data_IF_303049757017
#
_entry.id   IF_303049757017
#
_cell.length_a   1.000
_cell.length_b   1.000
_cell.length_c   1.000
_cell.angle_alpha   90.00
_cell.angle_beta   90.00
_cell.angle_gamma   90.00
#
_symmetry.space_group_name_H-M   'P 1'
#
loop_
_entity.id
_entity.type
_entity.pdbx_description
1 polymer ?
#
# COMPACT_ATOMS: atom_id res chain seq x y z
N UNK A 1 -4.37 11.70 1.25
CA UNK A 1 -3.03 11.94 0.66
C UNK A 1 -3.03 13.14 0.66
N UNK A 2 -3.75 14.51 0.01
CA UNK A 2 -2.88 15.44 0.24
C UNK A 2 -2.63 15.78 1.46
N UNK A 3 -3.15 15.29 2.48
CA UNK A 3 -2.89 16.07 3.74
C UNK A 3 -1.81 15.66 4.44
N UNK A 4 -1.62 14.29 4.40
CA UNK A 4 -0.30 13.53 4.84
C UNK A 4 0.73 13.54 3.97
N UNK A 5 0.91 14.08 3.15
CA UNK A 5 1.57 14.40 2.18
C UNK A 5 2.50 16.11 2.20
N UNK A 6 1.30 17.20 2.92
CA UNK A 6 1.23 18.41 3.51
C UNK A 6 1.98 18.43 4.82
N UNK A 7 1.70 17.70 5.70
CA UNK A 7 2.16 17.37 7.15
C UNK A 7 3.92 17.01 6.72
N UNK A 8 4.19 16.06 5.93
CA UNK A 8 5.65 15.67 5.42
C UNK A 8 6.45 17.21 4.70
N UNK A 9 5.64 18.09 4.51
CA UNK A 9 6.46 19.01 3.47
C UNK A 9 6.43 19.98 4.98
N UNK A 10 5.81 20.39 5.69
CA UNK A 10 5.91 21.31 6.80
C UNK A 10 7.00 20.48 7.49
N UNK A 11 6.93 19.49 7.76
CA UNK A 11 7.93 18.93 9.01
C UNK A 11 9.26 18.20 8.59
N UNK A 12 9.12 18.82 7.39
CA UNK A 12 10.86 18.65 6.18
C UNK A 12 11.08 16.99 6.24
N UNK A 13 10.38 16.20 6.16
CA UNK A 13 10.17 14.94 6.16
C UNK A 13 10.14 14.34 4.91
N UNK A 14 11.09 13.29 4.45
CA UNK A 14 10.95 12.13 3.08
C UNK A 14 9.83 11.33 3.06
N UNK A 15 8.93 11.85 2.22
CA UNK A 15 7.37 11.27 2.32
C UNK A 15 7.40 10.00 1.67
N UNK A 16 6.75 8.61 1.99
CA UNK A 16 6.84 7.50 1.52
C UNK A 16 5.33 6.85 1.89
N UNK A 17 5.02 6.52 0.65
CA UNK A 17 3.47 6.13 0.40
C UNK A 17 3.22 4.60 0.06
N UNK A 18 2.90 3.80 0.56
CA UNK A 18 2.22 2.41 0.69
C UNK A 18 1.81 1.95 -0.35
N UNK A 19 1.37 2.19 -1.50
CA UNK A 19 0.03 2.10 -2.95
C UNK A 19 -1.39 2.73 -2.21
N UNK A 20 -1.93 2.33 -3.47
CA UNK A 20 -3.19 2.92 -3.75
C UNK A 20 -3.53 4.03 -3.40
N UNK A 21 -3.10 4.97 -4.12
CA UNK A 21 -2.80 6.10 -4.67
C UNK A 21 -4.54 6.68 -4.95
N UNK A 22 -4.58 5.60 -5.99
CA UNK A 22 -6.19 5.55 -6.81
C UNK A 22 -7.19 5.46 -6.12
N UNK A 23 -8.58 5.05 -6.65
CA UNK A 23 -9.45 4.68 -6.38
C UNK A 23 -10.07 4.65 -4.69
N UNK A 24 -11.63 5.14 -4.77
CA UNK A 24 -12.16 5.58 -3.45
C UNK A 24 -11.97 6.89 -2.87
N UNK A 25 -10.76 8.11 -3.64
CA UNK A 25 -11.05 9.14 -3.24
C UNK A 25 -11.97 9.95 -4.02
N UNK A 26 -12.40 11.40 -3.60
CA UNK A 26 -13.21 12.22 -4.31
C UNK A 26 -12.70 12.79 -5.95
N UNK A 27 -10.99 12.73 -5.94
CA UNK A 27 -10.09 13.34 -7.10
C UNK A 27 -8.87 12.71 -7.33
N UNK A 28 -9.30 11.94 -8.26
CA UNK A 28 -8.60 10.85 -9.20
C UNK A 28 -7.01 11.65 -10.12
N UNK A 29 -7.87 13.03 -10.49
CA UNK A 29 -6.93 13.37 -11.23
C UNK A 29 -5.84 14.27 -10.09
N UNK A 30 -6.33 14.84 -9.44
CA UNK A 30 -5.81 15.54 -8.38
C UNK A 30 -4.65 14.68 -7.45
N UNK A 31 -5.00 13.57 -7.28
CA UNK A 31 -4.44 12.61 -6.32
C UNK A 31 -3.01 12.28 -7.30
N UNK A 32 -3.11 12.01 -8.98
CA UNK A 32 -2.61 11.74 -9.53
C UNK A 32 -1.13 12.92 -10.56
N UNK A 33 -1.72 14.02 -10.71
CA UNK A 33 -1.00 15.30 -10.19
C UNK A 33 -0.30 15.59 -9.04
N UNK A 34 -1.00 15.16 -7.79
CA UNK A 34 0.17 15.45 -6.89
C UNK A 34 1.02 14.42 -6.42
N UNK A 35 1.23 12.92 -6.94
CA UNK A 35 1.62 12.01 -7.08
C UNK A 35 3.20 12.08 -8.40
N UNK A 36 2.80 12.87 -9.32
CA UNK A 36 3.72 13.13 -10.38
C UNK A 36 4.54 14.36 -9.48
N UNK A 37 4.22 15.22 -8.95
CA UNK A 37 4.77 16.06 -8.17
C UNK A 37 5.78 15.82 -7.39
N UNK A 38 5.42 14.88 -6.21
CA UNK A 38 6.30 14.08 -5.25
C UNK A 38 7.30 13.39 -6.32
N UNK A 39 7.02 12.63 -7.09
CA UNK A 39 8.07 11.79 -7.68
C UNK A 39 9.10 12.80 -8.58
N UNK A 40 8.74 14.17 -9.24
CA UNK A 40 9.57 14.71 -10.41
C UNK A 40 10.56 15.50 -9.14
N UNK A 41 9.83 15.76 -8.19
CA UNK A 41 10.62 16.95 -7.27
C UNK A 41 11.41 15.61 -6.30
N UNK A 42 11.48 14.47 -6.14
CA UNK A 42 12.47 13.26 -5.43
C UNK A 42 11.97 13.87 -3.93
N UNK A 43 10.70 14.28 -3.68
CA UNK A 43 10.28 14.65 -2.27
C UNK A 43 9.79 13.61 -1.77
N UNK A 44 9.62 12.10 -2.26
CA UNK A 44 8.95 10.88 -1.41
C UNK A 44 9.14 9.81 -2.86
N UNK A 45 9.11 8.59 -2.30
CA UNK A 45 8.51 7.39 -3.04
C UNK A 45 7.14 6.90 -2.77
N UNK A 46 6.28 6.78 -3.92
CA UNK A 46 4.94 6.24 -3.79
C UNK A 46 4.97 4.42 -4.32
N UNK A 47 5.34 3.95 -3.49
CA UNK A 47 4.61 2.09 -3.72
C UNK A 47 3.70 1.62 -4.50
N UNK A 48 3.56 1.30 -5.54
CA UNK A 48 2.50 0.58 -6.44
C UNK A 48 1.55 -0.45 -5.48
N UNK A 49 0.41 0.18 -5.45
CA UNK A 49 -1.10 -0.27 -4.53
C UNK A 49 -1.49 -1.53 -5.99
N UNK A 50 -1.99 -2.11 -5.09
CA UNK A 50 -2.97 -3.04 -6.53
C UNK A 50 -3.99 -2.41 -7.08
N UNK A 51 -4.59 -1.28 -6.44
CA UNK A 51 -5.35 -0.57 -7.44
C UNK A 51 -5.01 0.56 -8.21
N UNK A 52 -3.56 0.93 -8.04
CA UNK A 52 -2.90 1.46 -8.82
C UNK A 52 -2.38 0.39 -10.21
N UNK A 53 -2.27 -0.56 -10.13
CA UNK A 53 -1.32 -1.57 -11.44
C UNK A 53 -2.61 -1.83 -12.15
N UNK A 54 -4.39 -2.19 -11.33
CA UNK A 54 -5.28 -2.05 -11.93
C UNK A 54 -5.82 -1.04 -12.91
N UNK A 55 -5.87 0.35 -12.76
CA UNK A 55 -5.98 0.97 -13.17
C UNK A 55 -4.95 1.61 -14.44
N UNK A 56 -3.55 1.07 -13.89
CA UNK A 56 -2.60 1.38 -15.35
C UNK A 56 -2.54 0.01 -16.17
N UNK A 57 -3.09 -1.31 -15.77
CA UNK A 57 -3.34 -2.07 -16.70
C UNK A 57 -4.43 -1.75 -17.36
N UNK A 58 -5.51 -1.53 -17.28
CA UNK A 58 -6.62 -0.48 -18.31
C UNK A 58 -5.85 0.73 -19.03
N UNK A 59 -5.18 1.43 -18.86
CA UNK A 59 -4.76 2.47 -19.20
C UNK A 59 -4.18 2.41 -20.57
N UNK A 60 -3.06 0.54 -20.31
CA UNK A 60 -2.51 0.04 -21.79
C UNK A 60 -3.10 -0.43 -22.28
N UNK A 61 -4.72 -0.23 -22.30
CA UNK A 61 -5.58 -1.37 -23.09
C UNK A 61 -6.01 -2.83 -22.75
N UNK A 62 -5.41 -3.14 -22.19
CA UNK A 62 -5.29 -4.95 -21.66
C UNK A 62 -6.93 -4.75 -21.48
N UNK A 63 -7.46 -5.72 -21.60
CA UNK A 63 -8.85 -6.64 -21.06
C UNK A 63 -8.85 -6.70 -19.69
N UNK A 64 -9.47 -5.79 -18.70
CA UNK A 64 -9.44 -6.21 -17.42
C UNK A 64 -10.64 -5.66 -16.32
N UNK A 65 -10.85 -6.77 -15.85
CA UNK A 65 -12.72 -6.82 -15.39
C UNK A 65 -12.41 -5.32 -13.95
N UNK A 66 -13.01 -4.58 -14.47
CA UNK A 66 -12.91 -3.13 -13.52
C UNK A 66 -14.19 -3.63 -12.05
N UNK A 67 -13.59 -3.61 -10.94
CA UNK A 67 -14.48 -3.51 -10.02
C UNK A 67 -15.37 -1.84 -10.01
N UNK A 68 -16.33 -2.04 -8.74
CA UNK A 68 -17.09 -0.87 -8.30
C UNK A 68 -15.97 0.72 -8.12
N UNK A 69 -15.17 -0.12 -7.35
CA UNK A 69 -14.12 1.09 -7.26
C UNK A 69 -13.09 2.08 -8.24
N UNK A 70 -12.95 1.26 -9.31
CA UNK A 70 -12.36 1.72 -10.39
C UNK A 70 -13.60 2.26 -11.78
N UNK A 71 -14.78 1.71 -11.64
CA UNK A 71 -15.54 2.20 -12.36
C UNK A 71 -15.94 3.74 -11.64
N UNK A 72 -16.25 4.18 -10.34
CA UNK A 72 -16.63 5.63 -9.85
C UNK A 72 -15.16 5.98 -10.20
N UNK A 73 -14.10 5.27 -9.67
CA UNK A 73 -12.78 6.47 -10.31
C UNK A 73 -12.80 6.95 -12.26
N UNK A 74 -13.49 6.18 -12.72
CA UNK A 74 -13.32 6.68 -14.18
C UNK A 74 -14.32 7.12 -14.59
N UNK A 75 -15.58 7.33 -13.78
CA UNK A 75 -16.45 8.52 -14.05
C UNK A 75 -16.11 9.72 -13.69
N UNK A 76 -15.32 9.56 -12.51
CA UNK A 76 -15.20 11.47 -12.11
C UNK A 76 -14.17 12.18 -13.07
N UNK A 77 -13.52 11.10 -13.87
CA UNK A 77 -12.44 11.90 -14.61
C UNK A 77 -13.01 11.59 -16.21
N UNK A 78 -14.15 11.55 -16.29
CA UNK A 78 -14.76 11.46 -17.73
C UNK A 78 -14.72 12.25 -18.77
N UNK A 79 -14.53 13.24 -18.19
CA UNK A 79 -14.38 14.86 -19.13
C UNK A 79 -12.84 15.14 -19.47
N UNK A 80 -12.15 14.14 -18.74
CA UNK A 80 -10.22 14.44 -18.75
C UNK A 80 -9.84 13.19 -18.87
N UNK A 81 -10.57 12.02 -19.57
CA UNK A 81 -10.01 10.94 -19.31
C UNK A 81 -8.68 10.21 -20.30
N UNK A 82 -8.77 10.76 -21.40
CA UNK A 82 -7.14 11.05 -21.84
C UNK A 82 -6.34 11.65 -21.18
N UNK A 83 -6.21 12.90 -20.41
CA UNK A 83 -5.32 13.68 -19.62
C UNK A 83 -4.68 12.64 -18.57
N UNK A 84 -6.08 11.52 -17.51
CA UNK A 84 -5.60 10.75 -16.93
C UNK A 84 -5.41 9.37 -17.32
N UNK A 85 -5.46 8.75 -18.47
CA UNK A 85 -4.93 7.95 -19.35
C UNK A 85 -3.68 7.93 -19.39
N UNK A 86 -2.86 9.55 -19.74
CA UNK A 86 -1.49 9.80 -19.80
C UNK A 86 -0.79 9.82 -18.62
N UNK A 87 -1.34 10.59 -17.44
CA UNK A 87 -0.81 10.80 -16.35
C UNK A 87 -0.64 9.20 -15.89
N UNK A 88 -1.77 8.25 -15.99
CA UNK A 88 -1.84 7.07 -15.00
C UNK A 88 -0.23 6.43 -15.76
N UNK A 89 -0.30 6.36 -17.35
CA UNK A 89 1.44 5.92 -17.91
C UNK A 89 2.08 6.43 -17.92
N UNK A 90 2.08 7.50 -17.40
CA UNK A 90 3.95 8.33 -16.47
C UNK A 90 4.25 8.00 -15.20
N UNK A 91 3.02 8.09 -14.47
CA UNK A 91 3.01 8.33 -13.17
C UNK A 91 3.71 6.58 -12.56
N UNK A 92 2.46 6.23 -13.16
CA UNK A 92 2.53 4.22 -12.03
C UNK A 92 3.51 3.37 -12.63
N UNK A 93 3.97 3.26 -13.68
CA UNK A 93 5.28 2.58 -13.84
C UNK A 93 6.81 2.94 -12.75
N UNK A 94 6.73 4.56 -12.59
CA UNK A 94 7.52 4.76 -11.99
C UNK A 94 7.71 4.45 -10.68
N UNK A 95 6.31 4.18 -10.02
CA UNK A 95 5.74 3.53 -8.17
C UNK A 95 6.63 2.15 -8.43
N UNK A 96 7.98 2.16 -7.28
CA UNK A 96 8.40 0.78 -7.45
C UNK A 96 7.20 -0.52 -6.46
N UNK A 97 7.36 -1.71 -6.20
CA UNK A 97 6.48 -2.45 -5.17
C UNK A 97 6.90 -2.44 -3.91
N UNK A 98 8.36 -2.21 -3.55
CA UNK A 98 8.69 -2.24 -2.49
C UNK A 98 9.88 -0.75 -2.29
N UNK A 99 10.15 -0.89 -1.03
CA UNK A 99 11.53 0.64 -0.73
C UNK A 99 11.92 -0.12 0.38
N UNK A 100 13.15 0.15 0.38
CA UNK A 100 14.14 -0.50 2.07
C UNK A 100 15.18 0.84 2.32
N UNK A 101 15.32 0.81 3.54
CA UNK A 101 15.85 1.63 4.13
C UNK A 101 16.20 0.82 5.45
N UNK A 102 18.10 0.92 5.28
CA UNK A 102 18.04 0.24 6.61
C UNK A 102 17.64 -1.31 7.06
N UNK A 103 17.33 -1.42 8.04
CA UNK A 103 16.14 -2.71 8.92
C UNK A 103 14.89 -2.27 8.27
N UNK A 104 14.59 -1.54 7.67
CA UNK A 104 12.97 -0.83 7.48
C UNK A 104 12.91 -1.58 5.90
N UNK A 105 11.57 -2.14 5.79
CA UNK A 105 11.23 -2.82 4.02
C UNK A 105 9.39 -2.36 4.60
N UNK A 106 9.38 -2.10 3.47
CA UNK A 106 8.14 -0.91 2.69
C UNK A 106 7.58 -1.65 1.61
N UNK A 107 6.29 -2.16 1.75
CA UNK A 107 5.62 -2.93 0.23
C UNK A 107 3.87 -2.39 0.81
N UNK A 108 3.32 -3.12 0.01
CA UNK A 108 1.42 -2.53 -0.65
C UNK A 108 1.26 -3.94 0.45
N UNK A 109 1.50 -5.09 -0.60
CA UNK A 109 0.89 -6.13 0.53
C UNK A 109 1.14 -7.41 1.01
N UNK A 110 2.68 -7.32 1.08
CA UNK A 110 3.40 -8.49 1.84
C UNK A 110 4.89 -8.96 0.87
N UNK A 111 5.16 -9.57 1.36
CA UNK A 111 6.82 -9.79 0.93
C UNK A 111 6.83 -11.57 0.58
N UNK A 112 6.79 -11.78 -0.30
CA UNK A 112 7.34 -13.15 -1.16
C UNK A 112 8.48 -13.93 -0.54
N UNK A 113 8.37 -14.92 0.32
CA UNK A 113 9.65 -15.52 1.09
C UNK A 113 10.95 -15.59 0.66
N UNK A 114 10.69 -16.33 -0.70
CA UNK A 114 11.84 -16.05 -2.12
C UNK A 114 12.43 -14.73 -2.01
N UNK A 115 12.05 -13.91 -2.08
CA UNK A 115 12.14 -12.19 -1.85
C UNK A 115 13.77 -12.09 -1.15
N UNK A 116 13.74 -12.89 0.20
CA UNK A 116 14.44 -12.36 1.21
C UNK A 116 15.91 -12.88 0.54
N UNK A 117 15.87 -14.14 -0.39
CA UNK A 117 16.99 -14.97 -0.56
C UNK A 117 17.83 -14.16 -1.92
N UNK A 118 16.25 -13.64 -2.89
CA UNK A 118 16.91 -13.22 -4.27
C UNK A 118 17.11 -11.59 -3.98
N UNK A 119 16.68 -11.38 -3.65
CA UNK A 119 16.67 -9.74 -3.22
C UNK A 119 15.64 -9.03 -4.78
N UNK A 120 15.17 -9.77 -5.46
CA UNK A 120 15.10 -9.27 -6.57
C UNK A 120 13.29 -10.22 -6.76
N UNK A 121 12.67 -9.14 -7.69
CA UNK A 121 11.30 -9.69 -7.90
C UNK A 121 11.61 -10.72 -9.13
N UNK A 122 11.75 -11.62 -9.42
CA UNK A 122 12.16 -12.57 -10.95
C UNK A 122 10.90 -12.93 -10.98
N UNK A 123 9.75 -13.06 -10.73
CA UNK A 123 8.46 -13.97 -10.94
C UNK A 123 7.47 -12.66 -10.91
N UNK A 124 6.17 -13.17 -11.74
CA UNK A 124 4.78 -12.50 -11.36
C UNK A 124 4.24 -13.16 -10.32
N UNK A 125 4.21 -14.20 -9.68
CA UNK A 125 4.33 -14.79 -7.91
C UNK A 125 4.39 -13.50 -7.01
N UNK A 126 5.85 -13.55 -7.14
CA UNK A 126 6.45 -12.26 -6.17
C UNK A 126 5.62 -11.04 -6.34
N UNK A 127 5.35 -10.23 -7.56
CA UNK A 127 4.94 -8.89 -7.97
C UNK A 127 3.33 -9.18 -7.30
N UNK A 128 3.07 -10.48 -7.76
CA UNK A 128 1.00 -10.98 -6.69
C UNK A 128 1.07 -10.09 -5.31
N UNK A 129 2.91 -10.94 -4.69
CA UNK A 129 2.45 -10.97 -3.22
C UNK A 129 2.68 -9.32 -3.10
N UNK A 130 3.67 -8.68 -3.65
CA UNK A 130 3.70 -7.34 -3.01
C UNK A 130 2.68 -6.92 -3.74
N UNK A 131 1.86 -6.36 -4.24
CA UNK A 131 0.55 -5.94 -4.80
C UNK A 131 -0.98 -6.66 -3.69
N UNK A 132 -0.67 -8.09 -3.82
CA UNK A 132 -1.97 -8.31 -2.77
C UNK A 132 -2.10 -8.82 -1.58
N UNK A 133 -0.40 -8.93 -1.10
CA UNK A 133 -0.48 -10.28 0.22
C UNK A 133 -0.31 -11.55 -0.59
N UNK A 134 -0.17 -12.20 0.20
CA UNK A 134 -0.34 -13.75 0.12
C UNK A 134 -1.62 -13.97 0.48
N UNK A 135 -2.52 -15.32 -0.61
CA UNK A 135 -3.93 -15.99 -0.61
C UNK A 135 -3.41 -17.53 -0.80
N UNK A 136 -4.14 -18.34 -0.10
CA UNK A 136 -4.56 -19.40 -0.62
C UNK A 136 -5.84 -19.94 -1.47
N UNK A 137 -5.44 -19.84 -1.94
CA UNK A 137 -6.69 -20.35 -3.38
C UNK A 137 -7.48 -21.29 -3.51
N UNK A 138 -6.74 -22.07 -2.38
CA UNK A 138 -7.67 -23.48 -2.44
C UNK A 138 -8.82 -23.41 -1.22
N UNK A 139 -9.33 -22.04 -0.26
CA UNK A 139 -9.94 -21.49 0.35
C UNK A 139 -10.31 -19.90 -0.36
N UNK A 140 -11.83 -19.91 0.29
CA UNK A 140 -12.40 -18.38 0.48
C UNK A 140 -13.06 -18.11 1.91
N UNK A 141 -13.29 -17.12 2.02
CA UNK A 141 -14.08 -16.49 3.27
C UNK A 141 -15.34 -15.87 2.34
N UNK A 142 -16.08 -16.40 3.20
CA UNK A 142 -17.56 -15.33 2.63
C UNK A 142 -17.96 -14.37 3.13
N UNK A 143 -17.83 -12.70 2.90
CA UNK A 143 -18.41 -12.32 3.65
C UNK A 143 -19.11 -10.75 3.05
N UNK A 144 -20.50 -10.54 3.66
CA UNK A 144 -21.34 -10.24 3.47
C UNK A 144 -22.08 -11.02 1.74
N UNK A 145 -21.83 -11.97 1.83
CA UNK A 145 -22.70 -12.74 0.84
C UNK A 145 -21.39 -13.11 -0.19
N UNK A 146 -20.67 -12.84 -0.43
CA UNK A 146 -19.38 -12.70 -1.57
C UNK A 146 -18.22 -13.37 -1.26
N UNK A 147 -17.71 -14.45 -2.00
CA UNK A 147 -16.64 -14.93 -1.56
C UNK A 147 -15.27 -13.96 -1.63
N UNK A 148 -14.65 -14.07 -0.66
CA UNK A 148 -12.85 -13.35 -0.40
C UNK A 148 -11.56 -14.21 -0.77
N UNK A 149 -11.19 -14.21 -1.64
CA UNK A 149 -9.69 -14.82 -1.29
C UNK A 149 -9.38 -14.99 0.39
N UNK A 150 -8.90 -16.11 0.73
CA UNK A 150 -8.48 -16.55 2.43
C UNK A 150 -6.72 -15.95 1.97
N UNK A 151 -6.37 -14.61 2.84
CA UNK A 151 -5.55 -14.43 2.91
C UNK A 151 -4.66 -15.22 4.16
N UNK A 152 -3.05 -15.30 3.50
CA UNK A 152 -2.06 -16.06 4.76
C UNK A 152 -1.23 -15.16 4.81
N UNK A 153 -0.50 -15.22 6.14
CA UNK A 153 0.44 -14.41 6.90
C UNK A 153 1.71 -15.10 7.32
N UNK A 154 1.69 -16.46 6.68
CA UNK A 154 2.96 -17.51 6.64
C UNK A 154 4.35 -16.73 6.21
N UNK A 155 3.92 -15.69 5.37
CA UNK A 155 5.52 -14.73 4.61
C UNK A 155 5.78 -13.94 5.87
N UNK A 156 5.38 -13.95 6.75
CA UNK A 156 5.69 -12.98 8.22
C UNK A 156 6.87 -13.34 9.14
N UNK A 157 6.44 -14.84 9.05
CA UNK A 157 7.57 -15.88 9.80
C UNK A 157 9.10 -15.65 9.04
N UNK A 158 9.14 -15.72 7.99
CA UNK A 158 10.25 -15.59 6.93
C UNK A 158 10.85 -14.22 6.69
N UNK A 159 10.67 -13.19 7.46
CA UNK A 159 11.14 -12.40 7.88
C UNK A 159 12.43 -12.45 8.09
N UNK A 160 14.17 -12.09 7.96
CA UNK A 160 14.96 -11.82 8.43
C UNK A 160 15.33 -11.27 9.80
N UNK A 161 16.03 -11.05 10.54
CA UNK A 161 15.95 -11.23 11.70
C UNK A 161 16.60 -9.77 11.65
N UNK A 162 15.88 -8.83 12.56
CA UNK A 162 16.27 -7.34 12.51
C UNK A 162 15.54 -6.45 11.62
N UNK A 163 14.72 -7.03 10.84
CA UNK A 163 13.98 -6.35 9.98
C UNK A 163 12.50 -5.91 10.35
N UNK A 164 12.05 -4.76 10.07
CA UNK A 164 10.64 -4.61 10.10
C UNK A 164 9.95 -3.84 9.19
N UNK A 165 9.33 -4.67 8.68
CA UNK A 165 8.09 -4.74 7.13
C UNK A 165 6.62 -3.62 7.71
N UNK A 166 6.73 -2.45 6.86
CA UNK A 166 5.39 -1.77 6.80
C UNK A 166 4.34 -2.39 5.70
N UNK A 167 3.38 -3.13 6.01
CA UNK A 167 2.38 -3.03 4.66
C UNK A 167 1.23 -2.14 4.85
N UNK A 168 0.42 -1.66 3.77
CA UNK A 168 -0.67 -0.79 3.53
C UNK A 168 -1.63 -2.46 3.16
N UNK A 169 -2.80 -1.79 2.10
CA UNK A 169 -3.67 -2.96 1.97
C UNK A 169 -4.65 -3.83 2.79
N UNK A 170 -4.25 -4.15 3.79
CA UNK A 170 -4.87 -4.94 4.97
C UNK A 170 -5.55 -4.18 5.87
N UNK A 171 -7.00 -4.12 6.08
CA UNK A 171 -7.14 -3.63 7.83
C UNK A 171 -7.55 -4.47 8.96
N UNK A 172 -7.21 -5.97 7.98
CA UNK A 172 -7.39 -6.55 9.29
C UNK A 172 -7.12 -8.41 8.90
N UNK A 173 -5.57 -8.10 9.05
CA UNK A 173 -4.54 -8.79 9.08
C UNK A 173 -4.53 -9.85 10.34
N UNK A 174 -4.71 -11.03 10.07
CA UNK A 174 -4.88 -12.03 11.57
C UNK A 174 -6.46 -12.26 12.01
N UNK A 175 -7.29 -11.85 11.67
CA UNK A 175 -9.01 -12.73 11.68
C UNK A 175 -8.93 -13.66 10.84
N UNK A 176 -9.26 -14.82 11.32
CA UNK A 176 -10.55 -15.20 10.24
C UNK A 176 -11.29 -15.24 9.83
N UNK A 177 -12.36 -14.48 10.63
CA UNK A 177 -13.24 -13.93 9.82
C UNK A 177 -13.44 -12.03 9.44
N UNK A 178 -13.12 -11.81 8.09
CA UNK A 178 -13.24 -10.58 7.98
C UNK A 178 -14.15 -9.46 8.62
N UNK A 179 -13.35 -9.24 9.75
CA UNK A 179 -14.29 -8.26 10.83
C UNK A 179 -14.32 -7.24 10.17
N UNK A 180 -14.64 -6.84 9.15
CA UNK A 180 -14.58 -5.52 8.49
C UNK A 180 -15.52 -4.25 9.40
N UNK A 181 -15.73 -4.41 10.02
CA UNK A 181 -16.47 -3.42 11.36
C UNK A 181 -15.64 -3.08 12.18
N UNK A 182 -14.71 -3.10 12.32
CA UNK A 182 -13.58 -2.84 13.27
C UNK A 182 -12.82 -1.86 12.76
N UNK A 183 -13.19 -0.86 13.72
CA UNK A 183 -12.85 0.77 13.76
C UNK A 183 -11.00 0.92 14.19
N UNK A 184 -10.57 0.34 13.29
CA UNK A 184 -8.46 0.55 13.51
C UNK A 184 -8.60 1.55 13.28
N UNK A 185 -8.27 2.19 14.60
CA UNK A 185 -8.28 3.87 14.28
C UNK A 185 -6.48 3.91 14.35
N UNK A 186 -6.34 2.51 14.57
CA UNK A 186 -4.32 2.79 14.91
C UNK A 186 -4.30 1.54 13.91
N UNK A 187 -2.75 2.14 13.30
CA UNK A 187 -2.00 0.64 13.18
C UNK A 187 -1.90 -0.59 13.69
N UNK A 188 -1.79 -1.65 13.07
CA UNK A 188 -2.01 -2.93 13.71
C UNK A 188 -0.24 -3.29 14.10
N UNK A 189 0.56 -3.10 15.21
CA UNK A 189 2.02 -4.17 15.10
C UNK A 189 1.38 -5.72 15.45
N UNK A 190 2.29 -6.35 14.54
CA UNK A 190 2.00 -7.62 14.72
C UNK A 190 3.68 -8.37 15.16
N UNK A 191 3.99 -8.98 15.90
CA UNK A 191 5.09 -9.50 16.07
C UNK A 191 5.03 -11.06 15.64
N UNK A 192 6.00 -11.59 14.93
CA UNK A 192 6.34 -12.70 14.32
C UNK A 192 7.07 -13.68 15.95
N UNK A 193 6.55 -15.23 15.23
CA UNK A 193 7.51 -15.97 16.54
C UNK A 193 9.24 -15.46 16.64
N UNK A 194 9.83 -14.92 16.05
CA UNK A 194 11.50 -14.66 15.89
C UNK A 194 11.49 -13.09 16.73
N UNK A 195 10.00 -12.59 17.21
CA UNK A 195 10.17 -11.40 17.60
C UNK A 195 10.10 -9.93 17.05
N UNK A 196 10.24 -10.04 15.09
CA UNK A 196 10.37 -9.41 14.07
C UNK A 196 9.22 -8.34 14.18
N UNK A 197 8.81 -7.43 13.84
CA UNK A 197 7.81 -6.86 13.50
C UNK A 197 7.20 -6.68 11.85
N UNK A 198 5.70 -6.91 12.01
CA UNK A 198 4.99 -6.81 10.58
C UNK A 198 4.11 -5.15 11.21
N UNK A 199 3.73 -4.01 10.47
CA UNK A 199 3.41 -2.53 10.96
C UNK A 199 2.08 -2.80 9.34
N UNK A 200 0.81 -3.17 10.04
CA UNK A 200 -0.54 -3.09 9.43
C UNK A 200 -1.13 -1.32 8.83
N UNK A 201 -0.49 -0.48 8.16
CA UNK A 201 -1.03 0.94 8.24
C UNK A 201 -2.37 1.37 7.73
N UNK A 202 -2.77 0.15 7.23
CA UNK A 202 -3.92 0.69 6.46
C UNK A 202 -5.39 0.28 7.18
N UNK A 203 -5.97 1.53 8.13
CA UNK A 203 -6.98 2.13 8.79
C UNK A 203 -8.03 2.01 7.63
N UNK A 204 -8.42 1.89 6.53
CA UNK A 204 -9.44 1.87 6.35
C UNK A 204 -9.93 3.33 5.38
N UNK A 205 -8.92 4.18 5.21
CA UNK A 205 -9.44 5.55 4.91
C UNK A 205 -10.06 6.04 3.67
N UNK A 206 -10.38 4.94 2.62
CA UNK A 206 -10.83 4.57 1.29
C UNK A 206 -12.65 4.34 1.83
N UNK A 207 -12.75 3.77 3.03
CA UNK A 207 -14.24 3.32 3.48
C UNK A 207 -14.34 3.96 4.41
N UNK A 208 -14.34 4.88 4.38
CA UNK A 208 -14.80 6.13 6.23
C UNK A 208 -13.77 5.58 7.57
N UNK A 209 -12.78 5.17 7.06
CA UNK A 209 -11.83 5.19 8.24
C UNK A 209 -10.87 6.09 8.08
N UNK A 210 -9.97 6.42 8.76
CA UNK A 210 -8.49 7.49 8.78
C UNK A 210 -7.27 7.05 8.18
N UNK A 211 -6.85 7.82 7.36
CA UNK A 211 -5.41 7.42 6.59
C UNK A 211 -4.10 7.70 7.59
N UNK A 212 -3.45 6.45 8.04
CA UNK A 212 -2.43 6.61 8.96
C UNK A 212 -1.60 6.36 8.30
N UNK A 213 -0.33 6.48 9.47
CA UNK A 213 0.86 6.66 8.94
C UNK A 213 2.08 6.69 10.15
N UNK A 214 3.11 6.42 10.19
CA UNK A 214 4.05 6.15 11.20
C UNK A 214 5.12 7.46 10.29
N UNK A 215 5.79 8.45 11.80
CA UNK A 215 6.61 9.10 11.63
C UNK A 215 7.67 8.56 12.37
N UNK A 216 8.77 8.40 11.59
CA UNK A 216 10.40 8.09 11.95
C UNK A 216 11.63 9.02 11.58
N UNK A 217 12.53 8.85 12.85
CA UNK A 217 13.52 9.70 13.29
C UNK A 217 14.53 9.37 13.64
N UNK A 218 16.06 9.42 13.01
CA UNK A 218 17.11 9.05 13.89
C UNK A 218 17.39 9.88 15.20
N UNK A 219 17.42 8.08 15.97
CA UNK A 219 17.77 8.42 17.29
C UNK A 219 19.37 8.76 17.86
N UNK A 220 19.77 9.38 19.06
CA UNK A 220 20.84 9.85 19.41
C UNK A 220 22.13 8.59 19.23
N UNK A 221 21.62 7.70 18.53
CA UNK A 221 22.88 6.36 18.03
C UNK A 221 22.67 6.52 16.87
N UNK A 222 22.10 7.09 16.04
CA UNK A 222 21.96 7.28 14.41
C UNK A 222 21.14 6.03 14.02
N UNK A 223 20.28 5.65 14.41
CA UNK A 223 19.25 4.60 14.07
C UNK A 223 18.34 4.96 14.08
N UNK A 224 17.36 4.82 13.18
CA UNK A 224 16.16 4.93 12.52
C UNK A 224 15.51 4.02 13.49
N UNK A 225 14.21 5.08 13.60
CA UNK A 225 12.91 4.51 14.79
C UNK A 225 11.81 5.19 14.64
N UNK A 226 10.73 4.60 14.98
CA UNK A 226 9.27 4.98 15.00
C UNK A 226 8.88 5.85 15.92
N UNK A 227 8.65 7.03 15.99
CA UNK A 227 8.61 7.91 16.73
C UNK A 227 7.02 8.22 17.00
N UNK A 228 6.47 7.84 16.32
CA UNK A 228 5.10 8.54 16.51
C UNK A 228 4.37 7.41 15.24
N UNK A 229 2.86 7.41 15.62
CA UNK A 229 1.85 7.11 14.76
C UNK A 229 0.85 8.65 14.95
N UNK A 230 0.90 8.24 13.36
CA UNK A 230 -0.13 9.48 12.76
C UNK A 230 -1.69 9.01 12.33
N UNK A 231 -2.29 9.76 12.79
CA UNK A 231 -3.55 9.43 11.92
C UNK A 231 -4.16 11.11 11.12
N UNK A 232 -4.76 11.00 9.85
CA UNK A 232 -5.00 12.00 9.44
C UNK A 232 -6.37 12.07 8.70
N UNK A 233 -7.34 12.91 9.21
CA UNK A 233 -8.91 13.00 8.37
C UNK A 233 -9.12 13.71 7.29
#
# INVERSE_FOLDING_TARGET
FATSYSYARKHNLYYLQLGDVLDYGPKPLESLLLAKEIQDKGHGTLIQGNHDNKIFRWAKGNDVKLGKAQRDTLARVDFSIDLFRDLVLEVVPKQPFYASYKNFFFTHGGVHPEFWETKKITKKSMESVFLYGQVDNSKSVMWKGQPYAHRVYDWAEEIPRGQIVFVGHDRSPLSPEPNFEDNLKMPLVYYTKKEERVIFLDTGSGKGGTLSGAKMSFNNFGQLAIDTFLSFT
#
